data_IF_616155563232
#
_entry.id   IF_616155563232
#
_cell.length_a   1.000
_cell.length_b   1.000
_cell.length_c   1.000
_cell.angle_alpha   90.00
_cell.angle_beta   90.00
_cell.angle_gamma   90.00
#
_symmetry.space_group_name_H-M   'P 1'
#
loop_
_entity.id
_entity.type
_entity.pdbx_description
1 polymer ?
#
# COMPACT_ATOMS: atom_id res chain seq x y z
N UNK A 1 -15.62 41.31 4.63
CA UNK A 1 -15.26 40.17 4.55
C UNK A 1 -15.67 39.44 3.91
N UNK A 2 -17.20 38.83 3.77
CA UNK A 2 -17.70 38.12 3.28
C UNK A 2 -17.67 38.04 1.24
N UNK A 3 -17.76 39.18 0.82
CA UNK A 3 -17.06 39.68 -0.46
C UNK A 3 -15.52 39.13 -1.33
N UNK A 4 -14.16 38.95 -0.20
CA UNK A 4 -13.35 38.80 -0.38
C UNK A 4 -13.40 37.06 -0.55
N UNK A 5 -14.36 35.97 0.27
CA UNK A 5 -14.21 34.60 0.48
C UNK A 5 -15.04 34.58 -0.75
N UNK A 6 -16.61 34.81 -1.15
CA UNK A 6 -16.80 34.79 -2.14
C UNK A 6 -16.28 34.74 -3.65
N UNK A 7 -15.28 35.88 -3.68
CA UNK A 7 -14.85 35.79 -4.80
C UNK A 7 -13.56 34.56 -4.70
N UNK A 8 -12.73 34.17 -3.50
CA UNK A 8 -12.12 33.43 -3.56
C UNK A 8 -12.79 32.44 -3.96
N UNK A 9 -13.83 31.76 -3.56
CA UNK A 9 -14.76 30.59 -3.67
C UNK A 9 -14.99 30.21 -5.53
N UNK A 10 -15.65 31.14 -6.19
CA UNK A 10 -16.03 31.27 -7.27
C UNK A 10 -14.45 31.25 -8.30
N UNK A 11 -13.09 31.57 -7.81
CA UNK A 11 -12.16 31.42 -8.60
C UNK A 11 -11.58 29.81 -8.36
N UNK A 12 -11.79 28.86 -6.96
CA UNK A 12 -11.35 27.87 -6.75
C UNK A 12 -12.33 27.30 -7.43
N UNK A 13 -13.66 26.70 -7.57
CA UNK A 13 -14.86 26.81 -8.45
C UNK A 13 -14.65 26.44 -9.79
N UNK A 14 -14.07 27.53 -10.59
CA UNK A 14 -14.00 27.78 -12.19
C UNK A 14 -12.83 27.13 -11.99
N UNK A 15 -11.75 26.53 -11.34
CA UNK A 15 -10.48 25.85 -11.47
C UNK A 15 -11.07 24.46 -11.43
N UNK A 16 -11.28 24.01 -10.38
CA UNK A 16 -12.23 22.89 -10.59
C UNK A 16 -12.78 22.33 -11.86
N UNK A 17 -14.09 23.40 -12.38
CA UNK A 17 -14.37 22.48 -12.99
C UNK A 17 -13.73 22.75 -14.56
N UNK A 18 -12.59 23.60 -14.54
CA UNK A 18 -11.45 23.44 -15.45
C UNK A 18 -10.69 22.08 -15.93
N UNK A 19 -10.49 22.06 -14.36
CA UNK A 19 -9.27 20.66 -14.05
C UNK A 19 -10.38 19.57 -14.84
N UNK A 20 -11.82 19.46 -14.24
CA UNK A 20 -12.89 18.47 -14.22
C UNK A 20 -12.42 18.19 -15.76
N UNK A 21 -12.67 18.86 -16.67
CA UNK A 21 -13.01 19.03 -18.07
C UNK A 21 -12.14 18.10 -18.88
N UNK A 22 -10.92 18.59 -18.18
CA UNK A 22 -9.64 18.01 -19.19
C UNK A 22 -9.52 16.83 -18.62
N UNK A 23 -10.19 16.49 -17.04
CA UNK A 23 -9.82 14.74 -16.88
C UNK A 23 -10.46 13.98 -16.94
N UNK A 24 -12.40 14.48 -17.10
CA UNK A 24 -13.16 13.49 -17.49
C UNK A 24 -13.11 12.72 -18.67
N UNK A 25 -12.44 13.42 -19.78
CA UNK A 25 -11.83 12.67 -21.37
C UNK A 25 -11.07 11.95 -20.97
N UNK A 26 -9.90 12.56 -20.28
CA UNK A 26 -8.85 11.61 -19.94
C UNK A 26 -9.25 9.86 -19.26
N UNK A 27 -9.89 10.49 -18.55
CA UNK A 27 -10.52 9.15 -17.46
C UNK A 27 -11.33 8.08 -18.19
N UNK A 28 -12.41 8.99 -19.33
CA UNK A 28 -13.34 8.07 -20.41
C UNK A 28 -12.63 7.41 -21.05
N UNK A 29 -11.00 7.88 -21.55
CA UNK A 29 -10.16 7.15 -22.51
C UNK A 29 -9.79 5.75 -21.54
N UNK A 30 -9.05 6.04 -20.58
CA UNK A 30 -8.18 5.09 -19.81
C UNK A 30 -9.26 4.43 -18.34
N UNK A 31 -10.75 4.81 -18.46
CA UNK A 31 -10.69 3.95 -17.29
C UNK A 31 -10.98 2.24 -17.39
N UNK A 32 -10.46 1.80 -17.82
CA UNK A 32 -10.60 0.31 -18.63
C UNK A 32 -9.29 -0.13 -17.80
N UNK A 33 -8.02 0.89 -17.69
CA UNK A 33 -6.86 0.78 -17.21
C UNK A 33 -7.15 0.56 -15.41
N UNK A 34 -7.86 2.01 -14.95
CA UNK A 34 -7.82 2.31 -13.50
C UNK A 34 -8.95 1.08 -13.27
N UNK A 35 -9.93 0.36 -14.10
CA UNK A 35 -10.72 -0.26 -13.38
C UNK A 35 -9.80 -1.77 -13.19
N UNK A 36 -9.26 -2.16 -14.41
CA UNK A 36 -8.52 -3.69 -14.01
C UNK A 36 -7.27 -3.31 -13.01
N UNK A 37 -6.76 -2.69 -12.42
CA UNK A 37 -6.16 -2.31 -11.30
C UNK A 37 -6.40 -2.52 -10.53
N UNK A 38 -7.57 -1.51 -10.06
CA UNK A 38 -8.24 -1.93 -9.27
C UNK A 38 -8.87 -3.36 -8.28
N UNK A 39 -9.46 -4.13 -9.46
CA UNK A 39 -9.88 -5.69 -9.97
C UNK A 39 -8.69 -6.55 -9.58
N UNK A 40 -7.91 -5.92 -9.88
CA UNK A 40 -6.28 -6.50 -9.43
C UNK A 40 -5.77 -6.77 -7.90
N UNK A 41 -6.51 -5.30 -7.43
CA UNK A 41 -6.26 -4.96 -6.22
C UNK A 41 -6.64 -5.81 -5.44
N UNK A 42 -8.08 -5.95 -5.71
CA UNK A 42 -8.69 -7.18 -5.00
C UNK A 42 -8.69 -8.61 -5.14
N UNK A 43 -7.88 -8.83 -6.57
CA UNK A 43 -7.72 -10.21 -7.09
C UNK A 43 -6.36 -10.48 -5.81
N UNK A 44 -5.79 -9.22 -5.72
CA UNK A 44 -4.37 -9.79 -4.86
C UNK A 44 -4.46 -9.85 -3.09
N UNK A 45 -6.30 -9.30 -2.89
CA UNK A 45 -6.08 -9.17 -1.76
C UNK A 45 -6.80 -10.58 -1.35
N UNK A 46 -7.42 -11.43 -2.14
CA UNK A 46 -7.66 -12.46 -2.59
C UNK A 46 -7.08 -13.60 -2.57
N UNK A 47 -5.89 -13.75 -3.26
CA UNK A 47 -5.03 -14.45 -3.37
C UNK A 47 -4.06 -14.32 -2.04
N UNK A 48 -3.70 -13.05 -1.26
CA UNK A 48 -3.08 -13.29 0.49
C UNK A 48 -3.82 -14.00 1.25
N UNK A 49 -5.15 -13.80 1.04
CA UNK A 49 -6.19 -14.30 1.93
C UNK A 49 -6.01 -16.04 1.60
N UNK A 50 -6.27 -16.43 0.09
CA UNK A 50 -5.97 -17.75 -0.14
C UNK A 50 -4.18 -18.39 0.50
N UNK A 51 -3.34 -18.19 0.57
CA UNK A 51 -2.09 -17.81 1.52
C UNK A 51 -2.51 -18.38 3.00
N UNK A 52 -2.63 -17.56 3.63
CA UNK A 52 -3.23 -17.85 4.85
C UNK A 52 -3.89 -19.12 4.97
N UNK A 53 -4.90 -19.57 4.43
CA UNK A 53 -5.43 -20.84 4.47
C UNK A 53 -4.71 -22.09 3.99
N UNK A 54 -3.11 -21.40 3.59
CA UNK A 54 -2.33 -22.27 3.31
C UNK A 54 -1.47 -22.69 4.28
N UNK A 55 -1.31 -21.40 5.24
CA UNK A 55 -0.30 -20.97 6.00
C UNK A 55 -0.32 -22.35 7.21
N UNK A 56 1.46 -22.52 7.48
CA UNK A 56 1.53 -23.49 8.07
C UNK A 56 2.50 -22.40 9.90
N UNK A 57 1.47 -22.55 10.54
CA UNK A 57 2.91 -21.63 11.77
C UNK A 57 4.26 -22.66 11.64
N UNK A 58 4.96 -22.41 12.03
CA UNK A 58 6.44 -22.74 12.84
C UNK A 58 7.49 -22.07 13.07
N UNK A 59 8.55 -22.09 13.54
CA UNK A 59 9.70 -21.38 13.97
C UNK A 59 10.32 -20.19 13.33
N UNK A 60 10.62 -19.03 13.79
CA UNK A 60 10.68 -17.86 13.40
C UNK A 60 12.11 -18.29 12.52
N UNK A 61 12.01 -17.97 11.12
CA UNK A 61 13.38 -17.78 10.53
C UNK A 61 14.39 -17.23 10.90
N UNK A 62 15.66 -17.32 10.79
CA UNK A 62 17.11 -16.30 11.27
C UNK A 62 16.70 -15.34 10.30
N UNK A 63 17.12 -14.38 10.72
CA UNK A 63 17.14 -13.25 9.99
C UNK A 63 17.50 -11.89 11.00
N UNK A 64 19.15 -11.62 10.13
CA UNK A 64 19.92 -10.31 10.31
C UNK A 64 18.73 -9.24 10.67
N UNK A 65 18.12 -9.14 10.13
CA UNK A 65 17.08 -7.56 10.91
C UNK A 65 16.71 -7.78 11.95
N UNK A 66 16.37 -9.28 12.31
CA UNK A 66 15.78 -9.31 13.41
C UNK A 66 17.01 -9.43 14.63
N UNK A 67 18.55 -9.75 13.98
CA UNK A 67 19.19 -9.50 15.22
C UNK A 67 20.00 -8.18 15.14
N UNK A 68 19.73 -7.26 14.80
CA UNK A 68 20.04 -5.90 14.47
C UNK A 68 18.60 -5.07 15.24
N UNK A 69 17.57 -4.82 14.66
CA UNK A 69 16.83 -3.96 15.10
C UNK A 69 15.86 -4.84 16.32
N UNK A 70 16.00 -3.90 17.38
CA UNK A 70 15.16 -4.63 18.56
C UNK A 70 13.52 -3.94 18.13
N UNK A 71 12.77 -5.52 19.06
CA UNK A 71 11.54 -5.70 18.63
C UNK A 71 10.41 -4.80 19.52
N UNK A 72 9.45 -3.73 18.44
CA UNK A 72 8.74 -2.93 19.27
C UNK A 72 7.57 -3.23 20.07
N UNK A 73 7.67 -4.93 20.37
CA UNK A 73 6.27 -5.15 21.16
C UNK A 73 5.18 -5.15 20.33
N UNK A 74 3.96 -5.97 20.86
CA UNK A 74 2.73 -6.31 20.06
C UNK A 74 2.21 -4.95 20.46
N UNK A 75 1.87 -4.06 21.23
CA UNK A 75 1.12 -3.26 21.62
C UNK A 75 1.97 -1.81 20.48
N UNK A 76 3.40 -1.73 20.41
CA UNK A 76 2.89 -0.56 18.80
C UNK A 76 3.51 -1.19 17.70
N UNK A 77 3.12 -2.42 17.57
CA UNK A 77 2.91 -3.07 16.15
C UNK A 77 2.06 -1.94 15.28
N UNK A 78 1.09 -1.17 15.41
CA UNK A 78 -0.06 -0.38 14.56
C UNK A 78 0.67 0.47 14.29
N UNK A 79 1.90 0.93 15.01
CA UNK A 79 2.68 2.06 14.80
C UNK A 79 3.30 2.02 12.94
N UNK A 80 4.04 0.59 12.34
CA UNK A 80 3.72 0.83 11.21
C UNK A 80 2.78 1.18 9.87
N UNK A 81 2.06 0.68 10.62
CA UNK A 81 0.49 0.43 9.63
C UNK A 81 0.35 1.74 9.98
N UNK A 82 -0.09 2.85 10.62
CA UNK A 82 -0.74 4.24 10.86
C UNK A 82 0.58 5.19 10.30
N UNK A 83 1.78 5.05 9.79
CA UNK A 83 2.80 5.55 9.07
C UNK A 83 2.82 5.01 7.58
N UNK A 84 2.47 3.84 7.67
CA UNK A 84 1.94 3.68 6.16
C UNK A 84 0.56 4.32 5.73
N UNK A 85 -0.30 3.84 6.31
CA UNK A 85 -1.52 4.92 5.87
C UNK A 85 -1.36 6.46 5.95
N UNK A 86 -0.35 7.40 6.76
CA UNK A 86 -0.09 8.38 6.46
C UNK A 86 0.55 8.51 4.88
N UNK A 87 1.55 7.83 4.82
CA UNK A 87 1.94 8.37 3.61
C UNK A 87 1.03 8.20 2.20
N UNK A 88 0.10 6.76 2.55
CA UNK A 88 -0.94 6.45 1.76
C UNK A 88 -1.71 7.53 1.49
N UNK A 89 -2.37 8.31 2.52
CA UNK A 89 -3.27 9.04 2.38
C UNK A 89 -2.76 10.46 1.49
N UNK A 90 -1.00 10.78 2.28
CA UNK A 90 -0.38 11.71 1.98
C UNK A 90 -0.17 11.96 0.39
N UNK A 91 0.11 10.68 -0.49
CA UNK A 91 0.28 10.79 -1.94
C UNK A 91 -1.24 11.32 -2.50
N UNK A 92 -2.30 10.51 -1.47
CA UNK A 92 -3.32 10.30 -2.58
C UNK A 92 -4.11 11.81 -2.66
N UNK A 93 -3.90 12.37 -1.57
CA UNK A 93 -3.78 13.98 -1.44
C UNK A 93 -3.44 14.65 -2.07
N UNK A 94 -1.74 14.80 -2.26
CA UNK A 94 -1.29 14.84 -3.45
C UNK A 94 -1.62 14.87 -5.15
N UNK A 95 -1.85 13.42 -5.14
CA UNK A 95 -2.72 13.50 -7.06
C UNK A 95 -3.51 14.48 -7.07
N UNK A 96 -4.18 14.96 -5.42
CA UNK A 96 -5.31 16.20 -6.21
C UNK A 96 -4.82 17.59 -6.05
N UNK A 97 -3.60 17.74 -6.00
CA UNK A 97 -2.97 18.65 -5.80
C UNK A 97 -3.17 19.92 -7.47
N UNK A 98 -3.38 19.53 -8.20
CA UNK A 98 -3.77 20.36 -9.68
C UNK A 98 -5.15 21.21 -9.19
N UNK A 99 -5.57 20.13 -8.82
CA UNK A 99 -7.62 20.98 -8.74
C UNK A 99 -7.23 21.96 -7.54
N UNK A 100 -5.99 22.63 -6.59
CA UNK A 100 -5.90 22.94 -5.45
C UNK A 100 -5.59 24.28 -5.81
N UNK A 101 -3.70 23.76 -6.35
CA UNK A 101 -2.81 24.58 -6.82
C UNK A 101 -2.41 25.14 -8.20
N UNK A 102 -1.55 26.20 -8.34
CA UNK A 102 -1.60 26.66 -9.98
C UNK A 102 -0.88 25.84 -11.05
N UNK A 103 -0.27 25.24 -10.15
CA UNK A 103 0.91 24.48 -11.44
C UNK A 103 0.57 23.14 -11.47
N UNK A 104 -0.11 23.31 -13.28
CA UNK A 104 -0.63 21.95 -13.49
C UNK A 104 1.16 21.07 -14.71
N UNK A 105 1.71 20.32 -13.89
CA UNK A 105 2.61 19.58 -14.15
C UNK A 105 2.14 18.30 -14.10
N UNK A 106 1.04 17.46 -13.88
CA UNK A 106 0.25 16.01 -13.60
C UNK A 106 -1.30 15.79 -13.90
N UNK A 107 -1.63 15.27 -14.29
CA UNK A 107 -2.60 14.59 -14.41
C UNK A 107 -3.32 13.78 -13.50
N UNK A 108 -3.98 13.56 -12.99
CA UNK A 108 -4.06 12.51 -11.65
C UNK A 108 -4.60 11.22 -12.35
N UNK A 109 -5.91 11.36 -13.34
CA UNK A 109 -5.87 9.64 -14.17
C UNK A 109 -4.98 9.21 -14.68
N UNK A 110 -3.63 10.21 -15.34
CA UNK A 110 -2.82 9.35 -15.47
C UNK A 110 -1.80 8.86 -14.77
N UNK A 111 -2.08 9.56 -13.83
CA UNK A 111 -0.84 8.88 -12.37
C UNK A 111 -1.21 7.81 -12.11
N UNK A 112 -2.71 7.81 -11.58
CA UNK A 112 -3.22 6.61 -11.13
C UNK A 112 -3.04 5.36 -12.07
N UNK A 113 -3.17 5.38 -13.87
CA UNK A 113 -3.11 4.68 -14.71
C UNK A 113 -1.47 3.76 -14.31
N UNK A 114 -0.21 5.08 -14.21
CA UNK A 114 1.03 4.27 -14.19
C UNK A 114 1.53 3.59 -12.56
N UNK A 115 0.99 4.06 -11.71
CA UNK A 115 0.87 3.87 -10.36
C UNK A 115 0.15 2.56 -10.04
N UNK A 116 -1.15 2.53 -10.86
CA UNK A 116 -1.68 0.62 -10.66
C UNK A 116 -1.08 -0.01 -11.73
N UNK A 117 -0.62 0.06 -12.70
CA UNK A 117 0.34 -0.60 -13.67
C UNK A 117 1.29 -1.06 -13.29
N UNK A 118 2.59 -0.26 -12.32
CA UNK A 118 3.67 -0.83 -11.48
C UNK A 118 3.35 -1.55 -10.17
N UNK A 119 1.54 -1.32 -9.24
CA UNK A 119 1.16 -2.07 -8.32
C UNK A 119 1.04 -3.62 -9.15
N UNK A 120 0.44 -3.53 -10.38
CA UNK A 120 -0.05 -4.98 -10.46
C UNK A 120 0.91 -5.88 -10.86
N UNK A 121 2.36 -5.44 -11.54
CA UNK A 121 3.07 -6.06 -11.85
C UNK A 121 3.82 -6.23 -10.71
N UNK A 122 4.36 -5.88 -10.16
CA UNK A 122 4.71 -6.02 -7.81
C UNK A 122 4.03 -7.39 -7.68
N UNK A 123 2.72 -6.92 -7.65
CA UNK A 123 2.03 -7.78 -7.26
C UNK A 123 1.71 -9.08 -7.71
N UNK A 124 1.91 -9.35 -8.87
CA UNK A 124 1.61 -10.43 -10.00
C UNK A 124 3.33 -11.30 -9.23
N UNK A 125 4.09 -10.52 -9.16
CA UNK A 125 5.20 -11.26 -8.92
C UNK A 125 5.01 -11.71 -7.63
N UNK A 126 5.16 -11.25 -6.57
CA UNK A 126 4.28 -11.47 -5.13
C UNK A 126 3.23 -12.52 -5.29
N UNK A 127 2.58 -12.36 -5.83
CA UNK A 127 1.44 -13.46 -5.82
C UNK A 127 2.50 -14.95 -6.37
N UNK A 128 3.25 -14.95 -7.39
CA UNK A 128 3.92 -16.10 -7.62
C UNK A 128 5.12 -16.41 -6.50
N UNK A 129 5.66 -15.67 -5.70
CA UNK A 129 6.53 -15.97 -4.73
C UNK A 129 5.71 -16.54 -3.66
N UNK A 130 4.87 -16.04 -2.90
CA UNK A 130 3.96 -16.89 -1.74
C UNK A 130 3.28 -18.10 -1.89
N UNK A 131 2.50 -18.66 -3.30
CA UNK A 131 2.30 -19.70 -3.62
C UNK A 131 3.62 -20.58 -4.14
N UNK A 132 4.31 -19.98 -4.07
CA UNK A 132 5.54 -21.05 -4.97
C UNK A 132 5.82 -21.56 -4.01
N UNK A 133 6.48 -20.68 -2.57
CA UNK A 133 7.06 -20.82 -1.11
C UNK A 133 6.43 -20.10 -0.31
N UNK A 134 6.04 -21.00 1.12
CA UNK A 134 4.90 -21.30 2.04
C UNK A 134 6.61 -20.80 3.26
N UNK A 135 6.81 -19.45 3.86
CA UNK A 135 7.55 -19.77 5.27
C UNK A 135 6.73 -18.91 6.42
N UNK A 136 7.18 -19.45 7.49
CA UNK A 136 6.15 -19.29 8.92
C UNK A 136 6.43 -17.61 8.67
N UNK A 137 5.07 -17.06 9.53
CA UNK A 137 5.04 -15.94 9.38
C UNK A 137 5.91 -15.24 11.17
N UNK A 138 6.27 -13.99 10.71
CA UNK A 138 7.44 -13.57 12.18
C UNK A 138 6.27 -12.88 12.89
N UNK A 139 5.26 -12.42 12.34
CA UNK A 139 4.11 -11.56 13.34
C UNK A 139 3.47 -12.52 14.36
N UNK A 140 3.34 -11.88 15.72
CA UNK A 140 2.94 -12.43 16.69
C UNK A 140 1.48 -13.67 17.04
N UNK A 141 0.63 -13.22 15.86
CA UNK A 141 -0.63 -13.61 15.96
C UNK A 141 -0.55 -15.23 14.44
N UNK A 142 0.77 -14.96 14.31
CA UNK A 142 1.17 -16.42 13.25
C UNK A 142 1.81 -17.19 14.07
N UNK A 143 2.11 -17.30 14.80
CA UNK A 143 3.11 -17.87 15.43
C UNK A 143 2.27 -19.02 15.97
N UNK A 144 2.98 -20.42 16.55
CA UNK A 144 1.70 -21.81 16.87
C UNK A 144 1.46 -20.97 18.49
N UNK A 145 0.40 -21.78 18.72
CA UNK A 145 -0.24 -21.22 19.70
C UNK A 145 -1.38 -20.14 19.79
N UNK A 146 -0.95 -19.33 18.54
CA UNK A 146 -2.55 -18.19 18.19
C UNK A 146 -3.42 -19.02 17.99
N UNK A 147 -4.21 -18.42 18.01
CA UNK A 147 -5.44 -18.77 17.35
C UNK A 147 -5.84 -18.38 16.12
N UNK A 148 -5.25 -16.80 15.95
CA UNK A 148 -4.99 -16.20 14.04
C UNK A 148 -3.79 -17.01 13.63
N UNK A 149 -3.27 -18.11 14.08
CA UNK A 149 -2.36 -18.47 13.22
C UNK A 149 -2.69 -19.26 12.03
N UNK A 150 -3.99 -20.26 12.20
CA UNK A 150 -4.44 -20.82 11.36
C UNK A 150 -6.12 -20.66 10.69
N UNK A 151 -6.45 -20.49 9.37
CA UNK A 151 -7.52 -20.17 9.25
C UNK A 151 -8.14 -21.46 9.82
N UNK A 152 -9.83 -21.47 9.87
CA UNK A 152 -10.50 -22.70 9.91
C UNK A 152 -11.19 -23.37 8.25
N UNK A 153 -11.08 -23.79 8.01
CA UNK A 153 -11.77 -24.60 6.57
C UNK A 153 -12.91 -23.64 6.34
N UNK A 154 -13.12 -22.69 4.80
CA UNK A 154 -13.47 -21.95 4.83
C UNK A 154 -15.20 -22.86 4.49
N UNK A 155 -16.00 -22.23 5.39
CA UNK A 155 -17.82 -23.00 5.22
C UNK A 155 -18.24 -23.06 3.91
N UNK A 156 -17.98 -22.00 3.18
CA UNK A 156 -18.39 -21.40 1.75
C UNK A 156 -17.41 -20.63 0.83
N UNK A 157 -17.67 -20.75 -0.42
CA UNK A 157 -16.66 -20.15 -1.09
C UNK A 157 -17.23 -18.12 -1.59
N UNK A 158 -18.30 -17.77 -0.90
CA UNK A 158 -18.62 -16.69 -0.28
C UNK A 158 -18.02 -16.05 0.78
N UNK A 159 -17.38 -16.57 1.62
CA UNK A 159 -16.34 -16.68 2.94
C UNK A 159 -15.15 -16.05 2.27
N UNK A 160 -14.76 -16.46 1.23
CA UNK A 160 -13.63 -16.02 0.89
C UNK A 160 -13.48 -15.17 -0.30
N UNK A 161 -14.45 -15.03 -1.13
CA UNK A 161 -14.77 -13.75 -1.55
C UNK A 161 -15.26 -12.36 -0.73
N UNK A 162 -15.92 -12.61 0.02
CA UNK A 162 -16.45 -11.60 0.85
C UNK A 162 -15.23 -11.14 1.78
N UNK A 163 -14.29 -11.04 1.61
CA UNK A 163 -13.07 -10.27 1.89
C UNK A 163 -13.27 -9.77 3.35
N UNK A 164 -13.66 -10.47 4.46
CA UNK A 164 -13.59 -9.29 6.08
C UNK A 164 -12.52 -8.35 6.03
N UNK A 165 -12.64 -7.10 4.95
CA UNK A 165 -11.38 -6.38 4.75
C UNK A 165 -11.18 -5.93 5.33
N UNK A 166 -11.71 -5.33 6.99
CA UNK A 166 -10.60 -4.93 8.14
C UNK A 166 -9.73 -6.17 8.85
N UNK A 167 -10.22 -7.03 8.96
CA UNK A 167 -9.49 -8.09 9.44
C UNK A 167 -8.36 -8.71 8.73
N UNK A 168 -8.46 -9.03 7.05
CA UNK A 168 -8.09 -9.75 6.63
C UNK A 168 -6.53 -8.79 6.33
N UNK A 169 -6.67 -8.04 6.01
CA UNK A 169 -5.71 -6.66 5.60
C UNK A 169 -4.54 -6.54 7.12
N UNK A 170 -5.18 -6.48 8.05
CA UNK A 170 -4.70 -6.51 9.44
C UNK A 170 -3.99 -6.99 10.09
N UNK A 171 -4.99 -9.00 9.40
CA UNK A 171 -4.49 -9.78 10.60
C UNK A 171 -4.35 -11.08 9.15
N UNK A 172 -3.55 -10.82 8.24
CA UNK A 172 -2.94 -11.81 7.01
C UNK A 172 -1.96 -12.56 7.70
N UNK A 173 -1.94 -13.67 7.65
CA UNK A 173 -0.49 -14.76 7.96
C UNK A 173 -0.25 -15.24 6.69
N UNK A 174 1.25 -15.75 6.28
CA UNK A 174 1.55 -16.00 5.58
C UNK A 174 3.47 -16.04 5.20
N UNK A 175 3.15 -16.56 3.84
CA UNK A 175 4.95 -15.86 3.11
C UNK A 175 4.32 -14.77 2.53
N UNK A 176 4.91 -13.71 2.98
CA UNK A 176 4.98 -12.17 2.50
C UNK A 176 5.73 -11.64 1.76
N UNK A 177 6.85 -12.55 1.22
CA UNK A 177 8.14 -12.38 0.12
C UNK A 177 7.89 -11.52 -0.62
N UNK A 178 8.25 -10.20 -0.64
CA UNK A 178 7.55 -9.06 -1.47
C UNK A 178 6.69 -8.09 -0.95
N UNK A 179 7.16 -7.34 0.44
CA UNK A 179 6.49 -6.39 1.62
C UNK A 179 5.47 -5.46 0.63
N UNK A 180 4.21 -5.34 0.68
CA UNK A 180 3.00 -4.68 -0.02
C UNK A 180 2.84 -3.26 0.38
N UNK A 181 2.95 -3.21 1.85
CA UNK A 181 3.64 -1.54 2.71
C UNK A 181 4.92 -1.25 1.94
N UNK A 182 5.66 -1.61 0.93
CA UNK A 182 7.09 -1.22 1.07
C UNK A 182 6.83 -0.86 -0.71
N UNK A 183 6.37 -1.93 -1.20
CA UNK A 183 5.74 -1.57 -2.60
C UNK A 183 5.07 -0.15 -3.24
N UNK A 184 4.22 -0.27 -2.33
CA UNK A 184 3.07 0.96 -2.38
C UNK A 184 3.47 2.28 -2.01
N UNK A 185 4.89 2.35 -1.38
CA UNK A 185 5.46 3.38 -0.16
C UNK A 185 6.56 3.77 -1.79
N UNK A 186 7.02 2.81 -1.95
CA UNK A 186 8.08 3.04 -3.16
C UNK A 186 7.72 3.39 -4.13
N UNK A 187 6.77 2.67 -5.06
CA UNK A 187 5.67 3.75 -6.19
C UNK A 187 5.44 4.61 -5.52
N UNK A 188 5.01 5.22 -4.71
CA UNK A 188 4.89 6.31 -4.37
C UNK A 188 5.78 7.10 -4.45
N UNK A 189 6.88 7.12 -3.96
CA UNK A 189 8.29 7.64 -3.14
C UNK A 189 8.81 8.19 -4.79
N UNK A 190 8.72 6.86 -5.90
CA UNK A 190 9.67 7.02 -6.96
C UNK A 190 8.61 8.22 -7.81
N UNK A 191 7.36 8.35 -7.82
CA UNK A 191 6.31 8.81 -8.41
C UNK A 191 6.49 10.11 -8.18
N UNK A 192 6.21 10.62 -6.87
CA UNK A 192 6.84 11.76 -6.33
C UNK A 192 8.15 12.39 -6.64
N UNK A 193 9.18 11.62 -6.27
CA UNK A 193 10.80 11.56 -6.69
C UNK A 193 10.36 12.26 -8.37
N UNK A 194 9.88 11.66 -9.50
CA UNK A 194 9.17 12.08 -10.72
C UNK A 194 8.80 13.59 -10.71
N UNK A 195 7.76 13.69 -10.48
CA UNK A 195 6.48 14.60 -10.92
C UNK A 195 6.53 15.68 -9.55
N UNK A 196 7.02 15.33 -8.78
CA UNK A 196 7.01 16.40 -7.52
C UNK A 196 7.75 17.62 -8.06
N UNK A 197 7.54 18.68 -6.88
CA UNK A 197 8.89 19.95 -7.35
C UNK A 197 9.16 19.98 -6.20
N UNK A 198 8.76 19.80 -5.24
CA UNK A 198 9.53 20.57 -3.84
C UNK A 198 10.60 19.73 -3.17
N UNK A 199 11.81 19.61 -3.64
CA UNK A 199 13.20 19.01 -3.22
C UNK A 199 12.81 18.24 -1.66
N UNK A 200 12.45 19.13 -0.64
CA UNK A 200 12.28 18.75 0.50
C UNK A 200 11.49 17.79 0.97
N UNK A 201 10.52 17.73 0.06
CA UNK A 201 9.47 16.63 0.35
C UNK A 201 9.86 15.20 -0.60
N UNK A 202 10.93 15.74 -1.47
CA UNK A 202 11.48 14.21 -1.96
C UNK A 202 12.52 13.44 -0.90
N UNK A 203 13.35 14.68 -0.48
CA UNK A 203 14.24 13.58 0.64
C UNK A 203 13.42 13.09 2.02
N UNK A 204 12.82 13.97 2.57
CA UNK A 204 11.43 13.49 3.49
C UNK A 204 10.60 11.97 3.32
N UNK A 205 10.07 11.87 2.03
CA UNK A 205 9.74 11.05 1.13
C UNK A 205 10.20 9.50 1.58
N UNK A 206 11.77 9.78 1.05
CA UNK A 206 12.82 8.89 0.88
C UNK A 206 13.22 8.43 2.25
N UNK A 207 13.67 9.43 3.30
CA UNK A 207 12.88 9.16 4.39
C UNK A 207 12.29 8.16 5.31
N UNK A 208 11.47 8.58 5.02
CA UNK A 208 9.82 8.05 5.52
C UNK A 208 9.90 6.42 4.89
N UNK A 209 10.74 6.43 3.52
CA UNK A 209 10.15 4.67 2.96
C UNK A 209 11.36 4.41 3.88
N UNK A 210 12.42 5.15 3.71
CA UNK A 210 13.66 4.05 5.27
C UNK A 210 13.45 3.35 6.59
N UNK A 211 12.62 5.22 7.36
CA UNK A 211 11.72 4.09 8.54
C UNK A 211 11.08 3.42 8.36
N UNK A 212 9.97 3.42 7.22
CA UNK A 212 9.15 2.34 7.47
C UNK A 212 9.61 1.34 7.48
N UNK A 213 10.39 0.84 6.48
CA UNK A 213 11.45 -0.19 5.78
C UNK A 213 11.88 -0.99 7.75
N UNK A 214 12.15 0.17 8.50
CA UNK A 214 13.12 -0.66 9.88
C UNK A 214 11.66 -0.77 10.69
N UNK A 215 10.52 -0.13 11.10
CA UNK A 215 9.26 -0.25 11.62
C UNK A 215 8.84 -1.30 11.29
N UNK A 216 8.60 -1.84 10.06
CA UNK A 216 8.18 -3.08 9.74
C UNK A 216 9.03 -4.24 9.82
N UNK A 217 10.46 -4.47 9.97
CA UNK A 217 11.09 -4.96 11.01
C UNK A 217 11.00 -5.24 12.30
N UNK A 218 11.32 -4.29 12.89
CA UNK A 218 11.18 -4.07 14.28
C UNK A 218 9.17 -4.76 14.29
N UNK A 219 8.81 -4.47 14.51
CA UNK A 219 7.28 -5.06 14.36
C UNK A 219 7.01 -6.34 13.79
N UNK A 220 8.24 -7.01 13.57
CA UNK A 220 8.43 -8.94 13.35
C UNK A 220 7.21 -8.99 12.01
N UNK A 221 6.73 -8.03 11.03
CA UNK A 221 5.85 -8.30 10.46
C UNK A 221 6.44 -9.19 9.01
N UNK A 222 7.37 -8.50 8.53
CA UNK A 222 7.97 -8.98 7.55
C UNK A 222 9.75 -9.81 7.21
N UNK A 223 10.08 -10.27 7.05
CA UNK A 223 11.87 -10.54 7.05
C UNK A 223 12.62 -9.44 6.48
N UNK A 224 13.46 -9.60 6.49
CA UNK A 224 14.25 -8.26 5.78
C UNK A 224 14.62 -8.58 4.28
N UNK A 225 14.21 -9.91 3.69
CA UNK A 225 14.41 -10.31 2.26
C UNK A 225 13.02 -9.86 1.65
N UNK A 226 11.96 -9.86 2.36
CA UNK A 226 10.97 -8.90 1.47
C UNK A 226 10.72 -7.99 1.70
N UNK A 227 11.54 -6.84 2.30
CA UNK A 227 11.82 -5.27 2.50
C UNK A 227 12.74 -5.46 0.89
N UNK A 228 13.94 -5.93 1.16
CA UNK A 228 15.34 -6.14 0.30
C UNK A 228 14.64 -5.93 -1.12
N UNK A 229 14.03 -7.79 -1.26
CA UNK A 229 13.53 -7.49 -2.60
C UNK A 229 12.48 -6.43 -2.96
N UNK A 230 11.61 -5.78 -2.39
CA UNK A 230 10.57 -4.57 -2.68
C UNK A 230 11.09 -3.20 -3.21
N UNK A 231 12.85 -3.23 -2.52
CA UNK A 231 13.63 -2.00 -2.68
C UNK A 231 14.17 -1.94 -4.48
#
# INVERSE_FOLDING_TARGET
MPLYVRRGASKLWRKICGEVTVEIPLLAESWKYLLGGVVFQYIHGLAARGVHYLHRPGPILQDIGFLLIPELGREKGSISEALFASVFCSFALWTFHPFIFQNKKIYTVLIWCRVLAYLVASQVLRIVTFYSTQLPGPNYHCREGSELATLPPPKSVLEVVFLNFPRGILYGCGDLIFSSHMIFTLVFVNTYQKHGTKRFIKQFAWLLAVVQSLLIIASRKHYTVDIVVAW
#
